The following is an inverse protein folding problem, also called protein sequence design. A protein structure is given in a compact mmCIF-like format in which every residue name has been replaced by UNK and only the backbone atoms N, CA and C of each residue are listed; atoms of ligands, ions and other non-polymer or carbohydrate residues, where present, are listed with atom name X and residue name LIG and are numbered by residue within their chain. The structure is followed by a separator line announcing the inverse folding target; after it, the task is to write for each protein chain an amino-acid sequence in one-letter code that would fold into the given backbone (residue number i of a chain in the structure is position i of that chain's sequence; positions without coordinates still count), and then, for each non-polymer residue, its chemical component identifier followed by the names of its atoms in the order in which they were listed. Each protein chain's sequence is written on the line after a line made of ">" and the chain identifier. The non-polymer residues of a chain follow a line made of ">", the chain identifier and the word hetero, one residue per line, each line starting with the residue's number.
data_IF_676640625343
#
_entry.id   IF_676640625343
#
_cell.length_a   1.000
_cell.length_b   1.000
_cell.length_c   1.000
_cell.angle_alpha   90.00
_cell.angle_beta   90.00
_cell.angle_gamma   90.00
#
_symmetry.space_group_name_H-M   'P 1'
#
loop_
_entity.id
_entity.type
_entity.pdbx_description
1 polymer ?
#
# COMPACT_ATOMS: atom_id res chain seq x y z
N UNK A 1 -7.45 10.02 7.29
CA UNK A 1 -8.74 10.14 7.27
C UNK A 1 -9.23 10.58 8.46
N UNK A 2 -9.85 11.71 8.51
CA UNK A 2 -10.32 12.16 10.35
C UNK A 2 -11.70 10.97 10.67
N UNK A 3 -11.59 11.03 11.95
CA UNK A 3 -12.49 9.89 12.38
C UNK A 3 -13.78 9.84 12.20
N UNK A 4 -14.27 11.52 11.77
CA UNK A 4 -15.43 12.00 11.89
C UNK A 4 -15.77 12.24 9.89
N UNK A 5 -14.90 11.28 9.23
CA UNK A 5 -15.21 11.64 7.61
C UNK A 5 -16.45 11.03 7.59
N UNK A 6 -17.18 11.55 7.07
CA UNK A 6 -18.49 10.93 6.58
C UNK A 6 -19.19 11.72 5.58
N UNK A 7 -18.37 11.61 4.41
CA UNK A 7 -18.38 11.85 2.91
C UNK A 7 -18.53 10.70 2.32
N UNK A 8 -19.72 10.51 1.37
CA UNK A 8 -20.54 9.20 0.63
C UNK A 8 -19.57 9.52 -0.74
N UNK A 9 -18.56 10.29 -1.56
CA UNK A 9 -17.95 10.52 -2.59
C UNK A 9 -16.82 10.70 -2.12
N UNK A 10 -15.96 9.72 -1.78
CA UNK A 10 -14.18 9.23 -2.19
C UNK A 10 -13.39 10.33 -3.54
N UNK A 11 -14.59 9.81 -4.30
CA UNK A 11 -13.82 10.45 -5.42
C UNK A 11 -13.82 11.66 -5.99
N UNK A 12 -15.03 12.53 -5.50
CA UNK A 12 -15.43 13.51 -6.00
C UNK A 12 -14.44 14.47 -4.43
N UNK A 13 -13.93 13.98 -3.26
CA UNK A 13 -13.21 14.46 -2.37
C UNK A 13 -11.80 14.77 -2.88
N UNK A 14 -11.39 13.88 -3.30
CA UNK A 14 -9.76 13.42 -4.40
C UNK A 14 -9.80 14.14 -5.21
N UNK A 15 -11.08 14.46 -6.37
CA UNK A 15 -10.93 15.53 -7.25
C UNK A 15 -10.91 16.95 -6.79
N UNK A 16 -11.46 17.14 -5.61
CA UNK A 16 -11.62 18.41 -5.69
C UNK A 16 -10.00 18.71 -4.55
N UNK A 17 -9.73 18.07 -3.96
CA UNK A 17 -8.13 18.50 -3.58
C UNK A 17 -7.32 18.58 -4.52
N UNK A 18 -7.07 17.49 -5.55
CA UNK A 18 -6.27 17.86 -6.84
C UNK A 18 -6.43 18.95 -7.42
N UNK A 19 -7.52 19.43 -7.95
CA UNK A 19 -7.93 20.87 -8.64
C UNK A 19 -7.41 22.12 -7.25
N UNK A 20 -7.88 22.14 -5.88
CA UNK A 20 -6.88 22.78 -5.12
C UNK A 20 -5.46 22.62 -4.83
N UNK A 21 -4.97 21.80 -5.16
CA UNK A 21 -3.43 21.87 -5.28
C UNK A 21 -2.87 21.72 -6.47
N UNK A 22 -3.77 22.25 -7.88
CA UNK A 22 -3.66 22.96 -8.64
C UNK A 22 -2.56 21.14 -9.85
N UNK A 23 -2.94 20.20 -9.33
CA UNK A 23 -2.01 18.86 -9.78
C UNK A 23 -2.85 18.97 -11.10
N UNK A 24 -1.82 18.48 -11.98
CA UNK A 24 -1.72 18.25 -13.60
C UNK A 24 -2.62 16.69 -13.52
N UNK A 25 -3.32 16.72 -14.36
CA UNK A 25 -3.92 15.58 -14.69
C UNK A 25 -3.68 14.36 -15.94
N UNK A 26 -3.51 12.99 -15.47
CA UNK A 26 -4.58 12.38 -14.56
C UNK A 26 -4.03 12.74 -13.18
N UNK A 27 -4.62 12.63 -12.35
CA UNK A 27 -4.45 11.92 -11.21
C UNK A 27 -4.91 10.84 -10.33
N UNK A 28 -3.79 10.08 -9.53
CA UNK A 28 -4.65 9.32 -8.69
C UNK A 28 -4.65 9.66 -7.35
N UNK A 29 -5.72 9.33 -6.24
CA UNK A 29 -5.60 9.31 -5.13
C UNK A 29 -6.24 8.31 -4.54
N UNK A 30 -5.51 8.46 -3.13
CA UNK A 30 -5.94 7.58 -2.26
C UNK A 30 -5.94 7.73 -0.81
N UNK A 31 -6.88 7.31 -0.38
CA UNK A 31 -7.30 7.92 1.56
C UNK A 31 -7.12 6.42 2.39
N UNK A 32 -6.72 7.39 3.69
CA UNK A 32 -6.33 6.54 4.48
C UNK A 32 -6.32 7.05 5.56
N UNK A 33 -6.47 6.64 7.14
CA UNK A 33 -7.11 7.21 8.35
C UNK A 33 -5.84 7.28 9.27
N UNK A 34 -4.52 6.70 8.49
CA UNK A 34 -3.00 7.01 9.46
C UNK A 34 -2.47 8.47 9.10
N UNK A 35 -2.27 9.41 9.91
CA UNK A 35 -1.66 10.63 9.03
C UNK A 35 -0.55 10.18 8.32
N UNK A 36 -0.56 10.98 7.05
CA UNK A 36 0.55 11.29 5.73
C UNK A 36 1.46 11.34 6.08
N UNK A 37 1.93 11.88 7.32
CA UNK A 37 3.35 12.23 8.04
C UNK A 37 4.08 10.93 8.31
N UNK A 38 2.97 9.70 8.66
CA UNK A 38 4.29 8.62 9.40
C UNK A 38 3.94 8.10 8.05
N UNK A 39 4.29 8.30 6.78
CA UNK A 39 4.70 7.15 5.83
C UNK A 39 5.86 6.68 6.07
N UNK A 40 6.09 5.67 5.19
CA UNK A 40 7.09 4.89 5.17
C UNK A 40 7.97 5.19 3.56
N UNK A 41 9.31 4.94 3.36
CA UNK A 41 10.11 5.13 1.83
C UNK A 41 10.65 3.40 1.91
N UNK A 42 10.74 3.31 1.28
CA UNK A 42 12.09 2.08 0.47
C UNK A 42 13.30 2.41 -1.35
N UNK A 43 13.64 2.17 -1.08
CA UNK A 43 13.81 2.18 -2.45
C UNK A 43 15.05 0.71 -2.94
N UNK A 44 14.81 0.13 -3.66
CA UNK A 44 15.49 -0.62 -4.24
C UNK A 44 15.68 -1.23 -5.62
N UNK A 45 17.08 -1.01 -6.41
CA UNK A 45 17.33 -0.55 -7.82
C UNK A 45 16.24 0.12 -8.16
N UNK A 46 15.74 -0.34 -9.40
CA UNK A 46 14.50 0.74 -10.21
C UNK A 46 13.65 0.68 -9.51
N UNK A 47 12.82 0.70 -8.11
CA UNK A 47 11.78 0.93 -7.54
C UNK A 47 11.88 1.42 -6.40
N UNK A 48 10.85 2.19 -6.19
CA UNK A 48 10.80 3.33 -5.09
C UNK A 48 9.18 2.52 -4.36
N UNK A 49 9.10 2.51 -3.41
CA UNK A 49 7.75 2.22 -2.43
C UNK A 49 7.29 3.07 -1.27
N UNK A 50 6.56 3.68 -1.37
CA UNK A 50 6.10 4.66 -0.09
C UNK A 50 4.58 4.42 0.25
N UNK A 51 4.41 4.05 1.65
CA UNK A 51 3.46 3.23 2.18
C UNK A 51 3.03 3.95 3.33
N UNK A 52 1.63 4.16 3.62
CA UNK A 52 1.24 4.54 4.73
C UNK A 52 0.37 3.11 5.26
N UNK A 53 0.77 2.57 6.27
CA UNK A 53 0.23 1.39 6.60
C UNK A 53 -1.16 1.41 8.56
N UNK A 54 -1.90 1.22 8.44
CA UNK A 54 -2.76 1.09 9.59
C UNK A 54 -3.27 -0.60 9.57
N UNK A 55 -2.73 -0.85 10.64
CA UNK A 55 -2.92 -2.33 10.39
C UNK A 55 -3.75 -3.21 11.80
N UNK A 56 -4.80 -2.07 12.45
CA UNK A 56 -5.54 -2.66 13.53
C UNK A 56 -6.83 -3.18 13.73
N UNK A 57 -6.79 -3.53 11.86
CA UNK A 57 -8.04 -4.37 11.47
C UNK A 57 -7.36 -5.15 10.31
N UNK A 58 -6.47 -6.04 10.49
CA UNK A 58 -5.31 -6.52 9.87
C UNK A 58 -6.57 -8.07 9.27
N UNK A 59 -6.34 -8.05 8.06
CA UNK A 59 -7.15 -9.39 7.22
C UNK A 59 -6.15 -10.09 6.39
N UNK A 60 -7.03 -11.60 6.67
CA UNK A 60 -6.36 -12.54 5.45
C UNK A 60 -7.45 -13.08 4.72
N UNK A 61 -6.61 -12.31 2.93
CA UNK A 61 -7.63 -12.43 1.99
C UNK A 61 -8.78 -13.31 1.94
N UNK A 62 -8.47 -14.66 2.09
CA UNK A 62 -8.70 -15.72 1.90
C UNK A 62 -9.66 -16.04 3.80
N UNK A 63 -9.81 -15.38 4.37
CA UNK A 63 -10.57 -15.03 5.84
C UNK A 63 -11.71 -15.63 5.60
N UNK A 64 -12.66 -16.33 6.63
CA UNK A 64 -14.21 -17.05 6.70
C UNK A 64 -15.33 -16.28 6.22
N UNK A 65 -15.34 -15.30 6.68
CA UNK A 65 -16.52 -14.55 6.45
C UNK A 65 -16.51 -12.88 6.15
N UNK A 66 -17.63 -12.34 5.12
CA UNK A 66 -17.46 -11.32 5.28
C UNK A 66 -18.05 -10.23 7.01
N UNK A 67 -17.31 -8.93 7.21
CA UNK A 67 -17.47 -8.02 8.28
C UNK A 67 -17.65 -7.03 7.93
N UNK A 68 -18.70 -6.53 9.10
CA UNK A 68 -18.34 -4.83 8.88
C UNK A 68 -17.32 -4.11 8.76
N UNK A 69 -17.10 -3.41 7.90
CA UNK A 69 -15.25 -3.11 7.53
C UNK A 69 -15.14 -1.75 8.62
N UNK A 70 -13.68 -2.48 9.30
CA UNK A 70 -13.46 -1.14 10.24
C UNK A 70 -12.20 -0.37 9.64
N UNK A 71 -11.96 0.99 10.28
CA UNK A 71 -10.83 1.35 9.95
C UNK A 71 -9.66 0.85 10.21
N UNK A 72 -9.04 0.73 8.48
CA UNK A 72 -7.66 0.31 8.76
C UNK A 72 -7.21 -0.18 7.36
N UNK A 73 -6.50 0.67 6.77
CA UNK A 73 -5.65 0.90 4.98
C UNK A 73 -4.66 0.76 4.77
N UNK A 74 -3.61 0.15 4.17
CA UNK A 74 -2.62 0.21 3.67
C UNK A 74 -2.45 0.67 2.29
N UNK A 75 -2.03 2.24 2.05
CA UNK A 75 -2.21 2.52 0.81
C UNK A 75 -0.55 2.67 0.69
N UNK A 76 0.01 2.18 -1.18
CA UNK A 76 0.70 1.97 -1.63
C UNK A 76 1.31 2.65 -2.60
N UNK A 77 2.14 3.35 -3.10
CA UNK A 77 2.61 3.86 -4.09
C UNK A 77 3.93 2.91 -4.53
N UNK A 78 3.62 2.87 -6.10
CA UNK A 78 4.90 1.83 -5.96
C UNK A 78 5.37 2.53 -7.34
N UNK A 79 6.47 3.59 -7.58
CA UNK A 79 7.20 3.92 -8.85
C UNK A 79 8.71 3.04 -9.42
N UNK A 80 8.22 3.00 -10.75
CA UNK A 80 9.43 2.12 -11.11
C UNK A 80 9.87 2.58 -12.37
N UNK A 81 11.57 2.93 -12.23
CA UNK A 81 12.52 3.75 -13.15
C UNK A 81 12.70 2.74 -14.45
N UNK A 82 11.60 2.24 -14.89
CA UNK A 82 11.41 1.26 -16.49
C UNK A 82 10.37 1.76 -17.32
N UNK A 83 10.08 1.54 -18.51
CA UNK A 83 9.13 1.45 -19.51
C UNK A 83 8.26 0.28 -19.04
N UNK A 84 7.32 0.34 -18.63
CA UNK A 84 6.47 -1.44 -18.57
C UNK A 84 5.27 -1.51 -19.60
N UNK A 85 5.13 -2.56 -20.57
CA UNK A 85 3.93 -2.63 -21.02
C UNK A 85 2.64 -2.71 -19.94
N UNK A 86 1.48 -2.97 -20.55
CA UNK A 86 0.53 -3.19 -19.59
C UNK A 86 0.57 -4.80 -18.87
N UNK A 87 1.05 -5.57 -19.43
CA UNK A 87 1.17 -7.04 -19.30
C UNK A 87 1.90 -6.56 -17.95
N UNK A 88 3.06 -6.16 -18.08
CA UNK A 88 4.25 -5.69 -17.29
C UNK A 88 3.84 -4.76 -15.87
N UNK A 89 3.08 -3.96 -16.13
CA UNK A 89 2.47 -3.33 -15.28
C UNK A 89 1.19 -4.23 -14.56
N UNK A 90 0.66 -5.23 -14.79
CA UNK A 90 -0.03 -6.03 -14.28
C UNK A 90 0.96 -7.13 -13.59
N UNK A 91 2.12 -7.46 -13.75
CA UNK A 91 3.02 -8.05 -12.85
C UNK A 91 3.82 -7.50 -11.94
N UNK A 92 3.52 -6.21 -12.07
CA UNK A 92 4.49 -5.43 -11.31
C UNK A 92 3.25 -5.10 -9.72
N UNK A 93 1.95 -4.81 -10.16
CA UNK A 93 0.89 -4.83 -9.49
C UNK A 93 1.07 -6.33 -8.56
N UNK A 94 0.43 -7.44 -9.16
CA UNK A 94 0.53 -8.52 -8.47
C UNK A 94 2.08 -8.77 -7.35
N UNK A 95 3.07 -8.26 -8.31
CA UNK A 95 4.32 -9.12 -7.18
C UNK A 95 4.45 -7.61 -6.16
N UNK A 96 3.85 -6.31 -6.09
CA UNK A 96 3.77 -5.17 -5.27
C UNK A 96 2.94 -5.85 -3.72
N UNK A 97 1.71 -6.45 -4.18
CA UNK A 97 0.79 -7.15 -3.88
C UNK A 97 1.40 -8.43 -2.53
N UNK A 98 1.79 -9.29 -3.39
CA UNK A 98 2.95 -10.15 -2.93
C UNK A 98 4.22 -9.81 -1.96
N UNK A 99 4.69 -8.75 -2.14
CA UNK A 99 5.58 -8.39 -1.15
C UNK A 99 4.69 -7.55 -0.21
N UNK A 100 3.62 -6.94 -0.30
CA UNK A 100 3.37 -6.32 1.06
C UNK A 100 2.51 -7.61 2.13
N UNK A 101 1.72 -8.65 1.32
CA UNK A 101 1.76 -9.61 2.12
C UNK A 101 2.62 -10.34 3.07
N UNK A 102 4.27 -11.09 2.15
CA UNK A 102 5.16 -10.94 2.76
C UNK A 102 5.60 -9.89 4.16
N UNK A 103 5.46 -9.13 3.59
CA UNK A 103 5.85 -7.81 4.79
C UNK A 103 4.92 -7.59 5.64
N UNK A 104 3.69 -8.09 6.25
CA UNK A 104 3.01 -8.17 7.10
C UNK A 104 3.00 -9.90 7.64
N UNK A 105 3.15 -10.64 6.95
CA UNK A 105 3.71 -12.48 7.82
C UNK A 105 5.33 -11.84 8.29
N UNK A 106 6.30 -11.14 7.79
CA UNK A 106 7.58 -11.11 8.31
C UNK A 106 7.93 -9.83 9.71
N UNK A 107 5.85 -8.75 9.64
CA UNK A 107 5.86 -8.14 10.95
C UNK A 107 5.22 -9.01 11.87
N UNK A 108 4.88 -10.12 11.72
CA UNK A 108 4.39 -10.77 12.77
C UNK A 108 2.37 -10.01 12.49
N UNK A 109 1.94 -9.42 11.62
CA UNK A 109 0.63 -8.84 12.12
C UNK A 109 -0.43 -10.20 11.79
N UNK A 110 -0.71 -10.80 12.80
CA UNK A 110 -2.06 -11.88 12.52
C UNK A 110 -3.61 -11.25 12.01
N UNK A 111 -4.19 -11.81 11.36
CA UNK A 111 -5.56 -11.88 10.53
C UNK A 111 -6.37 -11.59 11.89
N UNK A 112 -7.18 -10.41 11.45
CA UNK A 112 -8.88 -10.83 12.88
C UNK A 112 -9.52 -11.72 12.34
N UNK A 113 -9.54 -11.64 11.35
CA UNK A 113 -10.66 -13.05 10.46
C UNK A 113 -10.80 -14.09 10.30
N UNK A 114 -9.19 -14.38 10.47
CA UNK A 114 -8.60 -16.17 10.09
C UNK A 114 -7.38 -16.56 11.34
N UNK A 115 -6.76 -17.70 11.37
CA UNK A 115 -5.91 -17.69 11.85
C UNK A 115 -4.87 -17.66 11.00
N UNK A 116 -4.04 -17.15 11.07
CA UNK A 116 -2.10 -16.99 10.82
C UNK A 116 -2.36 -15.50 10.82
N UNK A 117 -1.39 -15.00 9.09
CA UNK A 117 -1.08 -14.11 8.91
C UNK A 117 -1.91 -13.18 8.13
N UNK A 118 -1.75 -12.02 8.32
CA UNK A 118 -2.71 -11.08 7.76
C UNK A 118 -1.88 -10.60 6.03
N UNK A 119 -2.95 -10.45 5.49
CA UNK A 119 -2.50 -10.04 4.25
C UNK A 119 -2.41 -8.84 3.61
N UNK A 120 -3.53 -8.14 4.43
CA UNK A 120 -4.18 -6.86 3.62
C UNK A 120 -4.85 -6.19 5.13
N UNK A 121 -5.68 -5.34 4.36
CA UNK A 121 -6.80 -4.57 5.11
C UNK A 121 -8.11 -4.74 4.28
N UNK A 122 -9.45 -4.25 4.77
CA UNK A 122 -10.06 -4.32 4.04
C UNK A 122 -10.44 -3.10 3.08
N UNK A 123 -9.51 -1.93 3.20
CA UNK A 123 -9.67 -0.99 1.72
C UNK A 123 -8.34 -0.63 2.10
N UNK A 124 -7.60 -1.52 1.22
CA UNK A 124 -6.19 -1.43 0.83
C UNK A 124 -6.44 -0.76 -0.55
N UNK A 125 -5.36 0.73 -0.75
CA UNK A 125 -5.26 0.89 -2.00
C UNK A 125 -4.39 0.65 -2.56
N UNK A 126 -3.50 0.94 -3.70
CA UNK A 126 -2.42 0.76 -4.51
C UNK A 126 -2.16 1.33 -5.80
N UNK A 127 -1.13 1.95 -6.16
CA UNK A 127 -0.87 2.54 -7.64
C UNK A 127 0.49 2.01 -7.81
N UNK A 128 0.28 1.84 -9.25
CA UNK A 128 2.08 1.77 -9.71
C UNK A 128 2.33 2.27 -10.91
N UNK A 129 3.39 3.55 -10.69
CA UNK A 129 3.72 4.11 -11.65
C UNK A 129 5.51 3.96 -12.41
N UNK A 130 5.03 3.41 -13.80
CA UNK A 130 5.83 3.45 -14.41
C UNK A 130 6.46 4.79 -15.59
N UNK A 131 7.80 4.28 -16.26
CA UNK A 131 8.15 5.49 -17.02
C UNK A 131 7.39 5.25 -18.36
N UNK A 132 7.31 6.20 -19.46
CA UNK A 132 6.14 6.18 -20.44
C UNK A 132 7.08 4.95 -21.47
N UNK A 133 6.49 4.15 -22.16
CA UNK A 133 7.16 3.53 -23.13
C UNK A 133 6.82 1.57 -23.20
N UNK A 134 7.41 0.72 -23.69
CA UNK A 134 6.28 -0.54 -23.65
C UNK A 134 7.58 -1.76 -23.80
N UNK A 135 9.02 -1.17 -22.92
CA UNK A 135 10.20 -2.03 -23.11
C UNK A 135 10.29 -3.61 -22.50
N UNK A 136 9.31 -3.45 -20.70
CA UNK A 136 9.46 -4.48 -19.83
C UNK A 136 8.17 -5.21 -20.28
N UNK A 137 8.21 -6.37 -20.42
CA UNK A 137 6.48 -7.38 -20.29
C UNK A 137 6.70 -7.86 -19.24
N UNK A 138 7.38 -8.49 -18.14
CA UNK A 138 7.49 -9.06 -17.16
C UNK A 138 8.24 -8.09 -16.17
N UNK A 139 7.36 -8.52 -14.81
CA UNK A 139 7.60 -8.33 -13.74
C UNK A 139 7.24 -8.49 -12.30
N UNK A 140 7.30 -9.65 -12.88
CA UNK A 140 7.18 -11.06 -11.44
C UNK A 140 8.33 -10.81 -10.89
N UNK A 141 8.38 -11.76 -9.58
CA UNK A 141 9.26 -11.80 -8.68
C UNK A 141 10.69 -12.40 -9.21
N UNK A 142 10.88 -13.00 -10.10
CA UNK A 142 11.77 -13.59 -10.73
C UNK A 142 13.06 -12.83 -11.31
N UNK A 143 12.25 -12.00 -12.30
CA UNK A 143 13.02 -10.55 -12.66
C UNK A 143 13.76 -9.78 -11.84
N UNK A 144 13.92 -9.13 -12.32
CA UNK A 144 15.33 -7.60 -11.86
C UNK A 144 14.16 -6.93 -11.59
N UNK A 145 13.20 -6.46 -12.36
CA UNK A 145 12.32 -5.46 -11.83
C UNK A 145 11.12 -5.72 -11.59
N UNK A 146 10.92 -6.99 -10.99
CA UNK A 146 10.09 -7.30 -10.01
C UNK A 146 10.55 -7.51 -8.74
N UNK A 147 11.91 -8.09 -8.86
CA UNK A 147 12.41 -8.17 -7.49
C UNK A 147 12.82 -6.93 -6.81
N UNK A 148 13.05 -6.08 -7.28
CA UNK A 148 13.35 -4.96 -6.82
C UNK A 148 11.82 -3.74 -6.65
N UNK A 149 11.03 -3.99 -7.10
CA UNK A 149 9.62 -3.63 -6.90
C UNK A 149 9.62 -4.97 -5.45
N UNK A 150 9.24 -6.03 -5.44
CA UNK A 150 9.37 -6.76 -4.05
C UNK A 150 10.04 -6.06 -2.79
N UNK A 151 11.27 -5.80 -2.71
CA UNK A 151 12.12 -5.63 -2.20
C UNK A 151 11.90 -4.19 -1.58
N UNK A 152 11.60 -3.47 -2.58
CA UNK A 152 11.24 -1.67 -1.99
C UNK A 152 9.86 -1.72 -0.94
N UNK A 153 8.57 -2.74 -1.69
CA UNK A 153 7.52 -2.58 -1.16
C UNK A 153 7.74 -3.46 0.38
N UNK A 154 7.90 -4.91 0.25
CA UNK A 154 9.04 -5.40 1.55
C UNK A 154 9.10 -4.42 2.87
N UNK A 155 10.45 -3.99 2.47
CA UNK A 155 10.91 -3.15 3.65
C UNK A 155 9.79 -1.93 4.08
N UNK A 156 9.39 -1.48 2.76
CA UNK A 156 8.40 0.21 3.62
C UNK A 156 6.76 -0.17 4.14
N UNK A 157 6.34 -1.56 3.59
CA UNK A 157 5.23 -1.55 4.60
C UNK A 157 5.36 -2.45 5.89
N UNK A 158 6.81 -3.46 5.89
CA UNK A 158 7.39 -3.73 7.08
C UNK A 158 7.82 -2.24 7.78
N UNK A 159 8.34 -1.82 8.11
CA UNK A 159 8.71 -0.75 8.62
C UNK A 159 7.04 0.11 9.40
N UNK A 160 6.37 0.55 8.43
CA UNK A 160 5.14 0.89 9.10
C UNK A 160 4.33 -0.33 9.93
N UNK A 161 4.29 -1.42 9.63
CA UNK A 161 3.37 -2.95 10.34
C UNK A 161 4.18 -2.70 11.96
N UNK A 162 5.76 -2.66 11.71
CA UNK A 162 6.32 -2.65 13.05
C UNK A 162 6.41 -1.22 13.77
N UNK A 163 6.20 -0.36 13.45
CA UNK A 163 5.54 1.46 13.91
C UNK A 163 4.34 0.77 14.77
N UNK A 164 3.77 0.12 13.93
CA UNK A 164 1.78 0.16 14.06
C UNK A 164 2.10 -0.90 15.16
N UNK A 165 2.37 -1.62 15.39
CA UNK A 165 2.13 -3.05 16.34
C UNK A 165 3.23 -2.85 17.08
N UNK A 166 3.95 -1.62 17.91
CA UNK A 166 4.57 -1.39 18.75
C UNK A 166 3.70 -0.41 20.04
N UNK A 167 3.54 -1.37 20.93
CA UNK A 167 3.03 -0.68 22.11
C UNK A 167 2.99 1.41 22.17
N UNK A 168 1.70 1.89 22.33
CA UNK A 168 2.34 2.97 22.43
C UNK A 168 3.04 3.56 23.10
N UNK A 169 3.71 4.59 23.43
CA UNK A 169 4.42 4.42 24.64
C UNK A 169 3.75 5.81 25.40
N UNK A 170 4.09 5.26 26.93
CA UNK A 170 2.72 6.27 27.96
C UNK A 170 3.79 7.33 27.27
N UNK A 171 2.89 8.26 26.82
CA UNK A 171 3.34 9.69 26.83
C UNK A 171 3.09 9.84 28.71
N UNK A 172 4.82 9.97 28.97
CA UNK A 172 4.89 10.29 30.29
C UNK A 172 3.78 11.61 30.53
N UNK A 173 3.40 11.83 31.60
CA UNK A 173 2.69 13.01 31.91
C UNK A 173 3.48 14.47 32.44
#
# INVERSE_FOLDING_TARGET
>A
MPPDYARTDPGADLAERARALALPTPVVGMLTAVDVADHHEARHGTAKAVATVGVRHALAAAGTRPRPVAAGTINLLVLVDAALTDAGLAGAAQTAIEGKAQALAAAGIAATNAEGPATGTATDAFCVAALPGASVAFAGPATRVGGDIAHAVFAAVRAGAVQEAAPAQDALP
#
